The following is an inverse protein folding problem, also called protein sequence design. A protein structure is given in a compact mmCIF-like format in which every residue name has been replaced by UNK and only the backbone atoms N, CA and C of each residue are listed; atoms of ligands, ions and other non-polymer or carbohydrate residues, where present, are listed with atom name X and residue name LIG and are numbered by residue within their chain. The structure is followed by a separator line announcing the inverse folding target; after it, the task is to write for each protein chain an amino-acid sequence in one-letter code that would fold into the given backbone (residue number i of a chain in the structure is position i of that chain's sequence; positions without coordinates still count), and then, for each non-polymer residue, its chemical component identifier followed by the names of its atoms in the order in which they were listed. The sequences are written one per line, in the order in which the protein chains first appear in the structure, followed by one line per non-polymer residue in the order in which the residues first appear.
data_IF_621394774861
#
_entry.id   IF_621394774861
#
_cell.length_a   1.000
_cell.length_b   1.000
_cell.length_c   1.000
_cell.angle_alpha   90.00
_cell.angle_beta   90.00
_cell.angle_gamma   90.00
#
_symmetry.space_group_name_H-M   'P 1'
#
loop_
_entity.id
_entity.type
_entity.pdbx_description
1 polymer ?
#
# COMPACT_ATOMS: atom_id res chain seq x y z
N UNK A 1 -87.82 1.26 -8.44
CA UNK A 1 -87.72 2.19 -7.16
C UNK A 1 -85.66 1.83 -7.40
N UNK A 2 -84.98 2.10 -7.46
CA UNK A 2 -83.46 1.92 -7.83
C UNK A 2 -82.84 2.02 -7.18
N UNK A 3 -81.67 1.86 -6.13
CA UNK A 3 -80.78 2.48 -5.49
C UNK A 3 -79.28 2.02 -5.89
N UNK A 4 -78.56 3.05 -6.05
CA UNK A 4 -77.19 2.97 -6.93
C UNK A 4 -76.42 2.95 -5.46
N UNK A 5 -75.10 2.31 -5.54
CA UNK A 5 -74.42 2.06 -4.11
C UNK A 5 -73.43 2.87 -5.06
N UNK A 6 -72.90 3.53 -4.48
CA UNK A 6 -71.13 4.43 -4.83
C UNK A 6 -70.59 3.49 -4.47
N UNK A 7 -69.47 3.11 -4.79
CA UNK A 7 -67.90 2.33 -4.44
C UNK A 7 -66.93 3.53 -4.46
N UNK A 8 -66.18 3.93 -3.16
CA UNK A 8 -65.32 4.78 -2.70
C UNK A 8 -64.09 3.62 -3.38
N UNK A 9 -62.87 4.51 -4.11
CA UNK A 9 -61.71 3.55 -4.45
C UNK A 9 -61.02 4.60 -3.17
N UNK A 10 -60.30 4.01 -2.37
CA UNK A 10 -59.37 4.74 -1.57
C UNK A 10 -58.06 4.47 -2.49
N UNK A 11 -57.34 5.36 -2.58
CA UNK A 11 -55.88 5.42 -3.23
C UNK A 11 -55.02 5.34 -1.82
N UNK A 12 -54.35 4.01 -1.81
CA UNK A 12 -53.15 3.77 -0.81
C UNK A 12 -51.73 4.57 -1.41
N UNK A 13 -51.95 5.70 -1.03
CA UNK A 13 -49.99 6.27 -1.60
C UNK A 13 -49.21 5.37 -0.45
N UNK A 14 -48.51 4.97 -0.75
CA UNK A 14 -47.33 4.20 -0.30
C UNK A 14 -46.09 5.41 -0.04
N UNK A 15 -45.80 6.03 0.78
CA UNK A 15 -44.62 6.66 1.23
C UNK A 15 -43.19 5.76 1.28
N UNK A 16 -42.88 5.40 -0.14
CA UNK A 16 -41.53 4.86 0.65
C UNK A 16 -40.36 6.36 1.03
N UNK A 17 -40.51 5.89 2.57
CA UNK A 17 -39.50 6.92 3.00
C UNK A 17 -37.62 6.12 2.63
N UNK A 18 -37.54 6.75 1.74
CA UNK A 18 -35.94 6.80 1.13
C UNK A 18 -34.99 7.15 2.50
N UNK A 19 -34.38 6.36 3.43
CA UNK A 19 -33.54 6.29 4.67
C UNK A 19 -32.02 6.79 3.69
N UNK A 20 -32.09 7.90 3.29
CA UNK A 20 -30.88 8.47 2.85
C UNK A 20 -30.26 8.69 4.20
N UNK A 21 -29.60 7.72 4.85
CA UNK A 21 -28.54 8.16 5.81
C UNK A 21 -27.68 8.96 5.49
N UNK A 22 -26.79 10.25 6.08
CA UNK A 22 -25.42 10.68 5.29
C UNK A 22 -24.27 9.90 4.79
N UNK A 23 -24.23 9.98 4.08
CA UNK A 23 -22.93 9.33 3.28
C UNK A 23 -21.74 9.78 3.91
N UNK A 24 -21.61 9.15 5.01
CA UNK A 24 -19.64 9.20 5.80
C UNK A 24 -19.25 9.97 4.93
N UNK A 25 -18.85 11.29 4.68
CA UNK A 25 -17.74 11.45 3.64
C UNK A 25 -16.59 10.35 3.96
N UNK A 26 -16.18 9.91 2.98
CA UNK A 26 -14.82 8.68 2.62
C UNK A 26 -13.53 9.43 4.20
N UNK A 27 -12.65 8.80 4.60
CA UNK A 27 -12.27 9.15 5.78
C UNK A 27 -10.84 9.54 5.11
N UNK A 28 -10.34 10.39 4.98
CA UNK A 28 -9.21 11.26 4.45
C UNK A 28 -8.02 10.49 5.39
N UNK A 29 -7.61 9.10 5.07
CA UNK A 29 -6.38 8.84 5.32
C UNK A 29 -5.18 9.04 5.29
N UNK A 30 -4.79 9.77 4.44
CA UNK A 30 -3.99 10.93 4.05
C UNK A 30 -3.77 11.97 5.09
N UNK A 31 -4.78 12.91 6.00
CA UNK A 31 -4.73 13.57 6.89
C UNK A 31 -4.80 12.75 8.18
N UNK A 32 -5.66 11.81 8.34
CA UNK A 32 -5.57 11.01 9.61
C UNK A 32 -4.01 10.55 10.23
N UNK A 33 -3.57 9.90 9.33
CA UNK A 33 -2.20 9.66 9.76
C UNK A 33 -0.39 10.12 8.90
N UNK A 34 -0.79 10.87 8.11
CA UNK A 34 0.20 11.88 7.58
C UNK A 34 0.83 13.08 8.00
N UNK A 35 1.99 13.36 7.81
CA UNK A 35 2.53 13.82 8.85
C UNK A 35 2.86 13.60 10.74
N UNK A 36 2.40 12.24 10.65
CA UNK A 36 2.64 11.60 12.00
C UNK A 36 3.77 10.64 12.02
N UNK A 37 4.36 10.03 12.97
CA UNK A 37 5.64 9.55 12.84
C UNK A 37 4.97 7.70 12.22
N UNK A 38 5.37 7.26 11.27
CA UNK A 38 4.78 6.05 11.31
C UNK A 38 6.54 4.82 10.92
N UNK A 39 5.87 3.57 10.69
CA UNK A 39 7.26 2.55 10.88
C UNK A 39 6.37 1.29 9.55
N UNK A 40 7.78 0.74 9.17
CA UNK A 40 7.24 -0.51 8.56
C UNK A 40 8.10 -1.59 9.50
N UNK A 41 7.71 -2.78 9.80
CA UNK A 41 8.13 -4.02 10.74
C UNK A 41 7.73 -5.55 10.23
N UNK A 42 8.31 -5.80 9.72
CA UNK A 42 7.61 -7.66 9.19
C UNK A 42 8.44 -8.40 10.17
N UNK A 43 8.53 -8.02 11.49
CA UNK A 43 8.38 -9.37 12.66
C UNK A 43 7.13 -9.46 13.38
N UNK A 44 7.61 -10.39 14.56
CA UNK A 44 6.40 -10.30 15.95
C UNK A 44 7.00 -10.15 17.21
N UNK A 45 8.69 -10.05 17.09
CA UNK A 45 9.09 -9.97 18.44
C UNK A 45 9.33 -9.03 19.22
N UNK A 46 8.32 -7.36 18.49
CA UNK A 46 8.18 -6.31 19.07
C UNK A 46 7.31 -6.07 20.56
N UNK A 47 7.88 -6.21 21.14
CA UNK A 47 5.61 -5.41 22.25
C UNK A 47 4.85 -4.42 21.17
N UNK A 48 3.87 -4.21 22.05
CA UNK A 48 3.02 -3.36 21.43
C UNK A 48 2.97 -2.25 22.11
N UNK A 49 3.46 -2.24 23.07
CA UNK A 49 4.58 -0.57 23.27
C UNK A 49 5.40 -0.03 22.99
N UNK A 50 6.02 -0.83 22.10
CA UNK A 50 7.63 -0.52 21.39
C UNK A 50 6.73 0.40 19.73
N UNK A 51 5.31 0.18 19.96
CA UNK A 51 4.93 1.22 18.77
C UNK A 51 3.90 2.62 19.21
N UNK A 52 4.27 2.28 20.40
CA UNK A 52 3.51 3.90 20.93
C UNK A 52 3.95 5.04 20.31
N UNK A 53 4.81 5.49 19.80
CA UNK A 53 5.18 6.24 19.05
C UNK A 53 5.07 6.69 17.67
N UNK A 54 4.57 5.56 17.33
CA UNK A 54 3.89 5.81 15.29
C UNK A 54 2.38 5.64 15.63
N UNK A 55 2.19 6.40 14.38
CA UNK A 55 0.52 6.63 13.97
C UNK A 55 0.21 5.74 13.02
N UNK A 56 0.80 5.15 12.42
CA UNK A 56 0.53 4.74 11.25
C UNK A 56 1.62 3.02 10.84
N UNK A 57 1.26 1.87 10.92
CA UNK A 57 2.26 0.55 11.02
C UNK A 57 2.01 -0.24 9.66
N UNK A 58 2.72 -0.50 8.77
CA UNK A 58 3.10 -1.52 7.59
C UNK A 58 3.83 -2.72 8.46
N UNK A 59 3.07 -3.94 8.61
CA UNK A 59 3.34 -4.91 8.93
C UNK A 59 3.10 -5.98 7.95
N UNK A 60 3.87 -7.23 7.72
CA UNK A 60 3.67 -8.30 7.24
C UNK A 60 2.42 -8.94 7.61
N UNK A 61 1.72 -9.35 6.62
CA UNK A 61 0.15 -9.73 6.44
C UNK A 61 0.13 -11.21 7.03
N UNK A 62 1.00 -12.22 7.86
CA UNK A 62 1.51 -13.64 8.37
C UNK A 62 2.35 -13.39 9.79
N UNK A 63 2.79 -12.73 9.62
CA UNK A 63 4.49 -12.12 10.59
C UNK A 63 4.17 -11.16 11.56
N UNK A 64 3.13 -10.98 12.22
CA UNK A 64 3.19 -9.46 12.58
C UNK A 64 2.76 -9.68 14.57
N UNK A 65 3.27 -8.64 15.59
CA UNK A 65 2.29 -8.15 16.45
C UNK A 65 1.36 -8.57 16.47
N UNK A 66 0.32 -8.47 17.60
CA UNK A 66 -0.89 -8.99 18.05
C UNK A 66 -1.93 -7.32 17.19
N UNK A 67 -2.89 -7.35 16.18
CA UNK A 67 -3.40 -6.12 15.39
C UNK A 67 -3.98 -5.58 16.67
N UNK A 68 -4.66 -6.38 16.97
CA UNK A 68 -6.03 -5.74 18.34
C UNK A 68 -5.64 -5.00 19.42
N UNK A 69 -4.70 -4.69 20.16
CA UNK A 69 -3.95 -4.49 21.08
C UNK A 69 -3.69 -2.76 20.56
N UNK A 70 -2.96 -2.95 19.35
CA UNK A 70 -2.70 -1.91 18.03
C UNK A 70 -3.66 -0.61 17.79
N UNK A 71 -4.90 -1.63 17.48
CA UNK A 71 -5.84 -0.99 16.91
C UNK A 71 -6.73 -0.07 18.12
N UNK A 72 -7.22 -0.88 18.74
CA UNK A 72 -7.17 -0.28 20.19
C UNK A 72 -6.44 1.09 20.60
N UNK A 73 -5.54 1.19 20.46
CA UNK A 73 -4.77 2.05 20.96
C UNK A 73 -4.58 3.20 19.84
N UNK A 74 -5.73 3.27 18.64
CA UNK A 74 -5.83 4.24 17.59
C UNK A 74 -4.67 4.03 16.23
N UNK A 75 -3.78 2.98 16.69
CA UNK A 75 -2.96 2.99 15.26
C UNK A 75 -3.80 2.33 14.14
N UNK A 76 -3.71 3.26 12.99
CA UNK A 76 -3.42 2.73 11.51
C UNK A 76 -2.66 1.59 10.93
N UNK A 77 -3.19 0.44 10.44
CA UNK A 77 -2.58 -1.12 10.25
C UNK A 77 -2.89 -1.26 9.22
N UNK A 78 -1.80 -1.23 8.33
CA UNK A 78 -1.80 -1.64 6.74
C UNK A 78 -1.22 -2.90 6.72
N UNK A 79 -1.66 -3.72 5.99
CA UNK A 79 -1.03 -5.22 6.01
C UNK A 79 -0.36 -5.00 4.68
N UNK A 80 1.06 -5.66 4.59
CA UNK A 80 1.58 -6.27 3.16
C UNK A 80 0.98 -7.24 2.54
N UNK A 81 0.91 -6.94 1.12
CA UNK A 81 0.64 -7.36 0.13
C UNK A 81 1.41 -7.54 -1.21
N UNK A 82 2.56 -8.04 -1.36
CA UNK A 82 3.17 -8.42 -2.95
C UNK A 82 2.20 -8.74 -3.90
N UNK A 83 1.57 -7.87 -5.15
CA UNK A 83 0.87 -8.04 -5.95
C UNK A 83 1.44 -8.26 -7.63
N UNK A 84 2.94 -7.94 -7.79
CA UNK A 84 3.28 -8.01 -8.75
C UNK A 84 4.26 -9.06 -8.68
N UNK A 85 4.29 -9.88 -7.56
CA UNK A 85 4.90 -11.52 -7.50
C UNK A 85 4.47 -12.07 -6.27
N UNK A 86 4.98 -13.75 -6.31
CA UNK A 86 3.96 -14.53 -4.82
C UNK A 86 5.00 -15.13 -4.75
N UNK A 87 5.47 -14.74 -3.37
CA UNK A 87 6.39 -15.92 -2.99
C UNK A 87 5.76 -17.38 -2.49
N UNK A 88 6.77 -17.97 -2.54
CA UNK A 88 6.53 -19.64 -2.60
C UNK A 88 5.86 -19.84 -1.11
N UNK A 89 6.00 -19.11 -0.15
CA UNK A 89 5.76 -19.58 0.91
C UNK A 89 4.53 -19.05 1.55
N UNK A 90 3.43 -18.21 0.55
CA UNK A 90 2.29 -17.74 0.92
C UNK A 90 1.47 -19.06 0.57
N UNK A 91 0.63 -18.64 1.28
CA UNK A 91 -0.39 -19.96 1.20
C UNK A 91 -1.19 -20.25 -0.08
N UNK A 92 -1.39 -18.95 -0.82
CA UNK A 92 -1.93 -18.98 -2.36
C UNK A 92 -0.85 -19.35 -3.54
N UNK A 93 0.26 -19.70 -3.43
CA UNK A 93 1.82 -20.45 -4.42
C UNK A 93 1.47 -20.90 -5.21
N UNK A 94 0.44 -22.60 -4.59
CA UNK A 94 0.15 -23.42 -5.11
C UNK A 94 -1.04 -23.15 -5.94
N UNK A 95 -2.07 -22.42 -6.01
CA UNK A 95 -3.06 -22.04 -6.43
C UNK A 95 -3.19 -21.23 -7.85
N UNK A 96 -1.90 -20.04 -7.62
CA UNK A 96 -1.67 -19.67 -8.63
C UNK A 96 -0.63 -20.15 -9.45
N UNK A 97 0.36 -21.34 -8.86
CA UNK A 97 1.29 -21.99 -9.98
C UNK A 97 0.48 -22.55 -10.57
N UNK A 98 -0.42 -23.41 -10.54
CA UNK A 98 -1.84 -24.10 -11.09
C UNK A 98 -2.53 -23.14 -12.01
N UNK A 99 -2.28 -22.53 -11.74
CA UNK A 99 -2.75 -21.32 -13.23
C UNK A 99 -1.64 -20.90 -14.38
N UNK A 100 -0.51 -21.46 -13.97
CA UNK A 100 0.56 -20.87 -15.04
C UNK A 100 0.90 -19.54 -15.30
N UNK A 101 0.46 -18.61 -14.42
CA UNK A 101 0.56 -17.46 -14.32
C UNK A 101 1.99 -16.68 -13.93
N UNK A 102 2.44 -17.73 -13.03
CA UNK A 102 4.14 -17.35 -12.47
C UNK A 102 4.71 -17.46 -13.86
N UNK A 103 5.93 -16.56 -13.94
CA UNK A 103 7.11 -15.91 -14.52
C UNK A 103 8.14 -16.30 -14.08
N UNK A 104 9.23 -15.61 -14.10
CA UNK A 104 10.92 -15.99 -13.67
C UNK A 104 10.82 -15.52 -12.58
N UNK A 105 12.06 -16.31 -11.47
CA UNK A 105 11.99 -16.10 -10.10
C UNK A 105 12.86 -14.63 -10.39
N UNK A 106 12.39 -13.72 -9.55
CA UNK A 106 13.17 -12.07 -8.76
C UNK A 106 14.28 -12.89 -8.57
N UNK A 107 15.09 -12.78 -9.41
CA UNK A 107 16.89 -12.50 -8.94
C UNK A 107 17.36 -11.96 -7.79
N UNK A 108 16.90 -11.59 -6.93
CA UNK A 108 17.22 -10.25 -5.72
C UNK A 108 16.29 -11.09 -4.80
N UNK A 109 15.53 -11.54 -4.78
CA UNK A 109 14.87 -12.13 -3.91
C UNK A 109 14.26 -13.51 -3.77
N UNK A 110 14.85 -14.71 -3.65
CA UNK A 110 15.00 -16.26 -3.91
C UNK A 110 13.23 -16.63 -3.04
N UNK A 111 12.92 -17.79 -4.03
CA UNK A 111 11.39 -18.40 -3.94
C UNK A 111 10.19 -16.72 -4.46
N UNK A 112 10.79 -15.31 -5.00
CA UNK A 112 9.30 -14.68 -5.34
C UNK A 112 9.64 -14.94 -6.55
N UNK A 113 8.63 -15.26 -7.19
CA UNK A 113 8.14 -15.21 -9.06
C UNK A 113 7.01 -13.78 -9.60
N UNK A 114 7.59 -13.63 -10.56
CA UNK A 114 6.95 -12.48 -10.99
C UNK A 114 5.14 -12.83 -11.45
N UNK A 115 4.40 -12.10 -11.89
CA UNK A 115 2.88 -12.57 -11.96
C UNK A 115 2.47 -11.97 -13.04
N UNK A 116 1.85 -12.66 -13.93
CA UNK A 116 0.90 -12.29 -15.14
C UNK A 116 0.22 -11.51 -14.88
N UNK A 117 0.09 -10.28 -14.00
CA UNK A 117 -1.16 -9.17 -14.04
C UNK A 117 -2.10 -9.26 -15.08
N UNK A 118 -2.17 -9.76 -16.57
CA UNK A 118 -2.82 -9.56 -17.01
C UNK A 118 -4.29 -10.98 -17.26
N UNK A 119 -3.68 -11.84 -16.00
CA UNK A 119 -4.87 -12.98 -16.32
C UNK A 119 -6.01 -12.43 -15.37
N UNK A 120 -7.07 -12.58 -15.64
CA UNK A 120 -8.43 -11.75 -14.45
C UNK A 120 -8.06 -12.86 -13.29
N UNK A 121 -7.63 -13.78 -13.34
CA UNK A 121 -7.78 -14.98 -12.11
C UNK A 121 -7.07 -13.95 -10.80
N UNK A 122 -6.16 -13.27 -11.45
CA UNK A 122 -4.92 -12.74 -10.48
C UNK A 122 -5.69 -11.60 -9.72
N UNK A 123 -7.06 -10.55 -10.24
CA UNK A 123 -7.28 -9.58 -9.85
C UNK A 123 -8.36 -10.13 -8.63
N UNK A 124 -9.29 -11.19 -9.39
CA UNK A 124 -10.20 -11.74 -9.06
C UNK A 124 -9.68 -12.35 -7.57
N UNK A 125 -8.65 -13.23 -7.57
CA UNK A 125 -7.86 -13.53 -6.08
C UNK A 125 -7.29 -11.74 -4.99
N UNK A 126 -7.02 -11.26 -5.62
CA UNK A 126 -6.73 -10.07 -4.80
C UNK A 126 -7.52 -9.43 -4.45
N UNK A 127 -8.33 -9.07 -4.95
CA UNK A 127 -9.80 -8.56 -4.22
C UNK A 127 -10.56 -9.41 -3.40
N UNK A 128 -10.93 -10.74 -4.13
CA UNK A 128 -11.70 -11.63 -3.35
C UNK A 128 -11.73 -11.98 -2.44
N UNK A 129 -10.70 -12.44 -1.74
CA UNK A 129 -9.74 -13.23 -1.29
C UNK A 129 -8.66 -12.69 -0.25
N UNK A 130 -7.73 -12.17 -0.86
CA UNK A 130 -6.23 -11.60 -0.44
C UNK A 130 -6.48 -10.44 0.69
N UNK A 131 -7.22 -9.37 -0.04
CA UNK A 131 -7.76 -8.29 0.61
C UNK A 131 -8.91 -8.47 1.87
N UNK A 132 -9.94 -9.37 1.71
CA UNK A 132 -10.78 -9.67 2.59
C UNK A 132 -10.07 -10.25 3.99
N UNK A 133 -8.80 -11.17 3.19
CA UNK A 133 -8.39 -12.05 4.74
C UNK A 133 -7.71 -10.83 5.02
N UNK A 134 -7.14 -9.77 4.88
CA UNK A 134 -6.03 -8.59 5.63
C UNK A 134 -7.21 -8.02 6.34
N UNK A 135 -8.20 -7.74 5.97
CA UNK A 135 -9.68 -6.59 6.97
C UNK A 135 -10.18 -7.89 7.61
N UNK A 136 -9.88 -9.28 7.73
CA UNK A 136 -10.40 -9.94 8.55
C UNK A 136 -9.89 -10.58 9.43
N UNK A 137 -8.00 -10.43 9.57
CA UNK A 137 -7.43 -9.98 10.35
C UNK A 137 -6.99 -9.08 11.31
N UNK A 138 -7.80 -7.77 10.64
CA UNK A 138 -7.58 -6.67 11.91
C UNK A 138 -7.29 -5.53 10.96
N UNK A 139 -6.54 -5.82 9.76
CA UNK A 139 -5.85 -4.46 9.27
C UNK A 139 -7.17 -3.62 8.83
N UNK A 140 -6.46 -2.27 8.83
CA UNK A 140 -7.19 -1.23 8.12
C UNK A 140 -7.42 -1.57 6.79
N UNK A 141 -6.20 -1.40 5.97
CA UNK A 141 -5.81 -1.56 4.82
C UNK A 141 -5.06 -2.18 3.87
N UNK A 142 -4.48 -2.24 3.58
CA UNK A 142 -3.29 -2.88 2.47
C UNK A 142 -2.05 -1.28 2.18
N UNK A 143 -1.00 -2.22 2.27
CA UNK A 143 0.07 -1.87 1.52
C UNK A 143 0.80 -2.58 0.45
N UNK A 144 0.93 -2.37 -0.81
CA UNK A 144 0.52 -2.45 -1.99
C UNK A 144 2.26 -2.44 -2.71
N UNK A 145 2.79 -3.97 -2.28
CA UNK A 145 4.48 -4.02 -2.83
C UNK A 145 4.51 -4.59 -4.66
N UNK A 146 5.39 -4.52 -5.14
CA UNK A 146 6.25 -5.05 -6.00
C UNK A 146 5.38 -4.53 -7.61
N UNK A 147 4.59 -3.47 -7.36
CA UNK A 147 4.04 -2.63 -8.37
C UNK A 147 4.74 -2.34 -9.49
N UNK A 148 6.21 -1.94 -9.21
CA UNK A 148 7.11 -1.94 -10.38
C UNK A 148 7.42 -2.82 -11.13
N UNK A 149 7.42 -4.13 -10.72
CA UNK A 149 8.24 -5.29 -11.57
C UNK A 149 6.87 -5.66 -12.93
N UNK A 150 5.69 -4.73 -13.27
CA UNK A 150 5.13 -5.10 -14.11
C UNK A 150 5.69 -3.99 -15.03
N UNK A 151 5.64 -3.21 -14.86
CA UNK A 151 6.44 -1.69 -15.98
C UNK A 151 7.57 -2.09 -16.02
N UNK A 152 8.39 -2.54 -15.24
CA UNK A 152 9.81 -2.92 -15.49
C UNK A 152 9.66 -4.42 -16.27
N UNK A 153 9.17 -5.35 -16.32
CA UNK A 153 8.70 -6.00 -17.10
C UNK A 153 8.35 -5.77 -18.52
N UNK A 154 7.44 -5.11 -18.76
CA UNK A 154 6.79 -4.09 -20.19
C UNK A 154 8.37 -3.37 -20.50
N UNK A 155 9.05 -2.82 -19.84
CA UNK A 155 9.84 -1.49 -20.71
C UNK A 155 10.85 -2.43 -20.60
N UNK A 156 11.28 -4.16 -20.33
CA UNK A 156 12.31 -4.35 -20.21
C UNK A 156 12.15 -5.52 -21.95
N UNK A 157 11.06 -5.59 -21.58
CA UNK A 157 10.39 -6.90 -22.88
C UNK A 157 9.34 -6.42 -23.20
N UNK A 158 8.77 -5.13 -24.68
CA UNK A 158 7.54 -4.78 -24.77
C UNK A 158 6.59 -5.67 -25.41
N UNK A 159 7.24 -7.10 -26.70
CA UNK A 159 6.09 -7.87 -26.75
C UNK A 159 6.00 -8.58 -26.06
N UNK A 160 6.36 -8.99 -25.17
CA UNK A 160 6.34 -10.54 -24.72
C UNK A 160 5.30 -9.58 -23.36
N UNK A 161 5.41 -8.35 -22.70
CA UNK A 161 4.43 -8.42 -21.48
C UNK A 161 4.00 -7.33 -22.14
N UNK A 162 3.54 -7.09 -23.33
CA UNK A 162 2.82 -5.50 -23.34
C UNK A 162 1.33 -5.49 -22.63
N UNK A 163 0.96 -4.72 -21.98
CA UNK A 163 -0.45 -4.33 -21.51
C UNK A 163 -0.42 -4.85 -19.48
N UNK A 164 1.18 -5.15 -19.40
CA UNK A 164 1.47 -5.10 -18.03
C UNK A 164 1.44 -3.86 -16.89
N UNK A 165 1.73 -3.35 -17.50
CA UNK A 165 1.82 -1.79 -16.70
C UNK A 165 -0.41 -1.30 -16.73
N UNK A 166 -0.62 -1.51 -17.44
CA UNK A 166 -1.78 -0.91 -17.72
C UNK A 166 -3.01 -2.44 -16.72
N UNK A 167 -2.35 -3.55 -16.85
CA UNK A 167 -2.75 -4.25 -15.78
C UNK A 167 -2.29 -4.35 -14.20
N UNK A 168 -1.70 -3.82 -13.89
CA UNK A 168 -1.17 -3.13 -12.77
C UNK A 168 -2.14 -1.89 -12.43
N UNK A 169 -2.31 -1.23 -13.10
CA UNK A 169 -2.81 0.27 -12.82
C UNK A 169 -4.50 -0.35 -12.66
N UNK A 170 -4.84 -1.44 -13.48
CA UNK A 170 -6.90 -1.95 -13.25
C UNK A 170 -6.59 -2.69 -11.70
N UNK A 171 -5.50 -3.24 -11.32
CA UNK A 171 -5.88 -3.80 -10.09
C UNK A 171 -5.76 -2.77 -8.76
N UNK A 172 -5.28 -2.20 -8.75
CA UNK A 172 -5.22 -0.62 -8.11
C UNK A 172 -6.50 -0.23 -7.89
N UNK A 173 -7.45 0.13 -9.50
CA UNK A 173 -8.69 0.42 -9.21
C UNK A 173 -9.58 -0.63 -9.18
N UNK A 174 -8.99 -1.66 -9.07
CA UNK A 174 -10.45 -2.36 -8.90
C UNK A 174 -10.60 -2.66 -7.08
N UNK A 175 -9.26 -2.64 -6.53
CA UNK A 175 -8.58 -2.68 -5.11
C UNK A 175 -10.06 -1.19 -4.39
N UNK A 176 -9.67 -0.22 -5.10
CA UNK A 176 -10.28 1.53 -4.52
C UNK A 176 -11.40 0.64 -5.41
N UNK A 177 -12.21 0.54 -5.90
CA UNK A 177 -13.88 0.52 -6.03
C UNK A 177 -14.07 -0.61 -5.34
N UNK A 178 -13.72 -1.60 -5.12
CA UNK A 178 -14.52 -2.82 -3.98
C UNK A 178 -14.43 -2.16 -2.60
N UNK A 179 -13.52 -1.77 -2.17
CA UNK A 179 -12.85 -1.59 -1.14
C UNK A 179 -13.06 0.50 -0.94
N UNK A 180 -13.58 0.89 -1.07
CA UNK A 180 -13.50 2.32 -0.92
C UNK A 180 -13.41 3.19 0.27
N UNK A 181 -13.30 2.78 1.62
CA UNK A 181 -13.12 3.15 2.53
C UNK A 181 -11.73 2.80 3.31
N UNK A 182 -10.95 1.68 2.86
CA UNK A 182 -9.46 1.21 3.29
C UNK A 182 -8.63 2.11 3.00
N UNK A 183 -7.53 2.83 3.63
CA UNK A 183 -6.07 3.37 3.27
C UNK A 183 -5.37 1.89 2.45
N UNK A 184 -4.99 2.55 1.15
CA UNK A 184 -3.97 1.99 0.47
C UNK A 184 -2.69 2.74 0.15
N UNK A 185 -1.59 2.25 1.10
CA UNK A 185 -0.40 2.90 0.60
C UNK A 185 0.25 1.84 -0.56
N UNK A 186 0.13 2.45 -1.90
CA UNK A 186 1.39 2.15 -2.96
C UNK A 186 2.74 1.97 -2.72
N UNK A 187 3.61 1.30 -2.93
CA UNK A 187 5.51 1.04 -2.98
C UNK A 187 5.67 1.24 -4.33
N UNK A 188 6.44 2.45 -4.19
CA UNK A 188 7.48 2.59 -5.95
C UNK A 188 6.48 2.74 -6.86
N UNK A 189 6.69 2.32 -8.09
CA UNK A 189 5.84 2.25 -8.89
C UNK A 189 5.54 3.12 -9.89
N UNK A 190 6.05 4.06 -9.83
CA UNK A 190 5.81 5.88 -9.86
C UNK A 190 5.52 6.20 -11.49
N UNK A 191 6.00 5.43 -12.78
CA UNK A 191 5.09 5.35 -13.95
C UNK A 191 3.86 4.60 -13.59
N UNK A 192 2.94 4.27 -12.45
CA UNK A 192 1.77 4.36 -12.54
C UNK A 192 1.11 5.33 -12.30
N UNK A 193 1.75 5.78 -10.97
CA UNK A 193 0.87 7.38 -10.57
C UNK A 193 0.07 7.93 -11.20
N UNK A 194 0.43 8.85 -12.45
CA UNK A 194 -0.85 8.98 -12.91
C UNK A 194 -1.84 8.59 -13.56
N UNK A 195 -2.45 7.50 -13.49
CA UNK A 195 -3.13 6.90 -13.47
C UNK A 195 -4.06 5.84 -12.02
N UNK A 196 -3.42 6.24 -10.96
CA UNK A 196 -4.04 5.48 -9.94
C UNK A 196 -4.08 6.73 -8.61
N UNK A 197 -3.36 8.19 -8.75
CA UNK A 197 -2.78 8.36 -7.73
C UNK A 197 -4.52 9.44 -7.38
N UNK A 198 -5.26 8.80 -7.66
CA UNK A 198 -6.77 8.94 -7.00
C UNK A 198 -7.17 7.84 -6.16
N UNK A 199 -6.37 6.45 -6.65
CA UNK A 199 -7.02 5.08 -6.01
C UNK A 199 -6.38 4.70 -4.76
N UNK A 200 -5.44 5.93 -3.81
CA UNK A 200 -4.34 5.31 -3.09
C UNK A 200 -4.16 6.77 -2.12
N UNK A 201 -4.28 6.41 -1.37
CA UNK A 201 -4.01 7.58 -0.21
C UNK A 201 -2.92 7.48 0.00
N UNK A 202 -2.06 6.91 -0.25
CA UNK A 202 -0.27 7.15 0.83
C UNK A 202 0.71 6.62 -0.95
N UNK A 203 1.36 7.53 -1.27
CA UNK A 203 2.58 6.46 -1.97
C UNK A 203 3.85 6.44 -1.09
N UNK A 204 4.44 5.59 -1.27
CA UNK A 204 5.59 5.25 -0.62
C UNK A 204 7.04 5.37 -1.27
N UNK A 205 7.96 5.96 -1.23
CA UNK A 205 8.87 6.05 -1.89
C UNK A 205 9.86 5.21 -1.07
N UNK A 206 10.40 4.16 -1.58
CA UNK A 206 11.41 3.55 -1.07
C UNK A 206 12.73 3.20 -1.56
N UNK A 207 13.97 3.79 -0.94
CA UNK A 207 15.43 3.99 -1.08
C UNK A 207 15.46 5.27 -1.78
N UNK A 208 14.63 6.15 -1.99
CA UNK A 208 14.77 7.67 -2.14
C UNK A 208 16.28 8.30 -1.97
N UNK A 209 17.15 8.52 -0.87
CA UNK A 209 17.94 9.64 -0.53
C UNK A 209 19.07 8.29 0.10
N UNK A 210 18.53 7.10 0.52
CA UNK A 210 19.71 6.00 1.45
C UNK A 210 19.12 5.12 1.28
N UNK A 211 20.18 4.05 0.55
CA UNK A 211 19.46 2.31 -0.12
C UNK A 211 20.66 1.78 0.78
N UNK A 212 20.38 0.31 0.52
CA UNK A 212 21.43 -0.76 0.81
C UNK A 212 22.00 -1.81 -0.32
N UNK A 213 23.21 -1.56 -0.30
CA UNK A 213 23.95 -2.52 -1.44
C UNK A 213 24.03 -4.02 -1.13
N UNK A 214 23.15 -4.37 -1.53
CA UNK A 214 23.24 -6.38 -1.48
C UNK A 214 24.25 -6.74 -1.82
N UNK A 215 25.49 -5.99 -2.77
CA UNK A 215 26.73 -7.20 -3.21
C UNK A 215 27.70 -6.89 -2.09
N UNK A 216 27.91 -5.05 -1.87
CA UNK A 216 28.98 -4.74 -0.73
C UNK A 216 28.30 -4.99 0.69
N UNK A 217 26.77 -5.33 0.95
CA UNK A 217 26.25 -5.69 2.28
C UNK A 217 26.50 -4.28 3.31
N UNK A 218 26.82 -2.99 2.77
CA UNK A 218 26.55 -1.83 3.02
C UNK A 218 25.43 -0.56 2.55
N UNK A 219 25.27 -0.30 3.59
CA UNK A 219 24.46 1.02 3.10
C UNK A 219 25.32 2.30 2.47
N UNK A 220 24.37 2.98 1.49
CA UNK A 220 24.97 3.50 1.00
C UNK A 220 23.75 5.04 0.70
N UNK A 221 24.25 6.19 0.63
CA UNK A 221 23.66 7.34 -0.15
C UNK A 221 23.24 6.95 -1.84
N UNK A 222 21.62 6.85 -2.57
CA UNK A 222 21.58 7.05 -3.54
C UNK A 222 22.46 8.02 -4.01
N UNK A 223 22.57 7.68 -5.45
CA UNK A 223 23.42 8.62 -6.98
C UNK A 223 22.43 10.06 -7.09
N UNK A 224 23.05 11.01 -7.40
CA UNK A 224 22.36 11.92 -7.27
C UNK A 224 21.58 12.13 -8.25
N UNK A 225 21.39 11.41 -9.93
CA UNK A 225 20.60 11.73 -10.42
C UNK A 225 19.66 10.91 -10.46
N UNK A 226 19.84 9.65 -9.84
CA UNK A 226 18.80 8.89 -9.27
C UNK A 226 17.72 9.70 -8.23
N UNK A 227 18.24 10.13 -7.26
CA UNK A 227 17.81 10.54 -6.25
C UNK A 227 16.50 12.18 -7.00
N UNK A 228 17.48 12.65 -7.78
CA UNK A 228 16.81 13.89 -8.16
C UNK A 228 15.54 13.28 -9.18
N UNK A 229 15.98 12.24 -9.83
CA UNK A 229 14.53 11.73 -10.83
C UNK A 229 13.26 11.43 -10.04
N UNK A 230 13.69 10.25 -8.78
CA UNK A 230 12.83 10.20 -7.50
C UNK A 230 11.98 11.18 -7.02
N UNK A 231 12.94 12.37 -6.41
CA UNK A 231 12.47 13.37 -5.96
C UNK A 231 11.22 13.71 -6.67
N UNK A 232 12.00 14.08 -8.83
CA UNK A 232 11.15 14.51 -9.00
C UNK A 232 9.20 13.82 -9.16
N UNK A 233 9.59 12.70 -9.45
CA UNK A 233 8.26 11.99 -9.64
C UNK A 233 7.52 11.90 -8.53
N UNK A 234 7.99 12.05 -7.23
CA UNK A 234 7.11 12.22 -6.09
C UNK A 234 6.38 13.54 -6.30
N UNK A 235 7.43 14.69 -6.20
CA UNK A 235 6.82 15.60 -6.31
C UNK A 235 5.99 15.92 -7.20
N UNK A 236 5.94 15.32 -8.72
CA UNK A 236 5.05 16.03 -9.81
C UNK A 236 3.77 15.11 -8.85
N UNK A 237 3.64 14.20 -8.59
CA UNK A 237 2.49 13.39 -7.88
C UNK A 237 1.88 14.25 -6.57
N UNK A 238 2.60 14.37 -5.69
CA UNK A 238 1.88 15.33 -4.75
C UNK A 238 1.52 16.61 -5.73
N UNK A 239 1.96 17.49 -6.57
CA UNK A 239 1.38 18.38 -7.25
C UNK A 239 0.13 18.56 -7.91
N UNK A 240 -0.30 17.30 -8.49
CA UNK A 240 -1.42 16.85 -9.06
C UNK A 240 -2.52 16.33 -8.09
N UNK A 241 -1.99 15.73 -7.16
CA UNK A 241 -2.63 15.78 -5.89
C UNK A 241 -2.22 15.75 -4.78
N UNK A 242 -2.60 17.20 -4.08
CA UNK A 242 -2.22 17.74 -3.03
C UNK A 242 -2.25 17.14 -1.53
N UNK A 243 -3.69 16.00 -1.95
CA UNK A 243 -4.02 15.73 -0.86
C UNK A 243 -3.24 13.72 -0.41
N UNK A 244 -2.65 13.51 -1.69
CA UNK A 244 -1.62 12.12 -1.67
C UNK A 244 -0.53 13.01 -0.65
N UNK A 245 -0.20 11.85 0.21
CA UNK A 245 1.03 11.48 1.24
C UNK A 245 1.94 10.80 0.62
N UNK A 246 2.91 11.68 0.28
CA UNK A 246 4.10 10.68 -0.05
C UNK A 246 4.95 10.47 1.52
N UNK A 247 5.36 9.25 1.47
CA UNK A 247 6.10 8.77 2.97
C UNK A 247 7.22 8.22 1.96
N UNK A 248 8.36 8.38 2.95
CA UNK A 248 10.06 7.40 2.23
C UNK A 248 10.36 6.63 3.19
N UNK A 249 11.25 5.15 2.77
CA UNK A 249 11.50 4.32 3.50
C UNK A 249 13.04 4.62 2.74
N UNK A 250 13.82 5.28 3.98
CA UNK A 250 15.11 4.83 3.47
C UNK A 250 15.92 4.04 4.43
N UNK A 251 17.25 2.91 4.08
CA UNK A 251 17.94 2.13 4.71
C UNK A 251 18.54 2.90 5.04
N UNK A 252 19.19 2.98 6.46
CA UNK A 252 20.73 2.66 7.68
C UNK A 252 20.84 2.37 8.33
N UNK A 253 22.19 2.28 8.96
CA UNK A 253 22.70 1.70 9.80
C UNK A 253 22.41 2.63 11.33
N UNK A 254 21.76 1.58 12.42
CA UNK A 254 21.53 2.06 13.55
C UNK A 254 22.61 2.38 14.36
N UNK A 255 23.58 2.55 13.87
CA UNK A 255 25.26 2.56 14.77
C UNK A 255 25.57 4.15 14.27
N UNK A 256 24.94 4.70 12.98
CA UNK A 256 25.51 5.97 12.84
C UNK A 256 23.92 6.50 12.79
N UNK A 257 23.73 7.38 13.80
CA UNK A 257 22.69 8.36 14.37
C UNK A 257 22.69 9.83 13.65
N UNK A 258 23.76 9.77 13.09
CA UNK A 258 24.44 11.66 12.90
C UNK A 258 23.40 11.22 10.89
N UNK A 259 24.05 10.06 10.29
CA UNK A 259 23.53 9.63 9.35
C UNK A 259 22.05 9.37 8.80
N UNK A 260 21.33 8.95 10.41
CA UNK A 260 19.65 8.95 10.45
C UNK A 260 19.31 10.43 10.47
N UNK A 261 19.86 11.13 11.15
CA UNK A 261 19.19 12.37 11.71
C UNK A 261 19.44 12.97 9.89
N UNK A 262 20.27 12.94 9.07
CA UNK A 262 20.62 13.91 7.81
C UNK A 262 19.64 13.03 6.81
N UNK A 263 19.49 11.78 7.00
CA UNK A 263 18.43 11.07 6.10
C UNK A 263 16.86 12.29 6.31
N UNK A 264 16.12 11.97 7.78
CA UNK A 264 15.22 12.41 8.23
C UNK A 264 14.78 14.03 7.96
N UNK A 265 16.00 14.68 7.66
CA UNK A 265 16.02 16.42 7.93
C UNK A 265 16.20 16.61 6.37
N UNK A 266 16.47 15.53 5.32
CA UNK A 266 16.33 15.86 3.87
C UNK A 266 15.22 15.35 3.30
N UNK A 267 14.58 14.56 4.04
CA UNK A 267 13.89 13.98 3.76
C UNK A 267 12.38 14.70 3.98
N UNK A 268 12.51 15.65 4.99
CA UNK A 268 11.33 16.15 5.54
C UNK A 268 11.96 17.91 4.95
N UNK A 269 12.92 17.95 4.69
CA UNK A 269 12.87 19.28 3.79
C UNK A 269 12.31 19.29 2.53
N UNK A 270 12.04 18.03 1.40
CA UNK A 270 11.01 17.72 0.20
C UNK A 270 9.99 17.71 0.73
N UNK A 271 9.24 17.67 1.82
CA UNK A 271 8.19 17.53 2.41
C UNK A 271 7.27 16.39 2.16
N UNK A 272 8.46 15.42 2.78
CA UNK A 272 8.16 13.71 2.86
C UNK A 272 8.07 13.51 4.14
N UNK A 273 6.66 12.35 4.30
CA UNK A 273 7.22 11.74 5.96
C UNK A 273 7.98 10.37 5.74
N UNK A 274 9.06 10.87 6.37
CA UNK A 274 10.36 9.74 6.31
C UNK A 274 10.30 8.73 7.68
N UNK A 275 10.62 7.63 7.34
CA UNK A 275 10.88 6.36 8.46
C UNK A 275 12.39 5.78 7.63
N UNK A 276 13.46 5.40 8.41
CA UNK A 276 14.36 5.01 8.45
C UNK A 276 14.25 3.92 9.16
N UNK A 277 14.93 2.58 8.28
CA UNK A 277 15.05 1.14 8.69
C UNK A 277 16.35 0.69 8.35
N UNK A 278 16.30 -0.68 9.25
CA UNK A 278 17.40 -1.48 8.20
C UNK A 278 16.50 -2.19 7.17
N UNK A 279 17.38 -3.12 6.30
CA UNK A 279 16.72 -3.71 5.84
C UNK A 279 16.12 -4.78 5.61
N UNK A 280 16.25 -5.43 6.93
CA UNK A 280 15.41 -6.22 7.36
C UNK A 280 14.15 -6.12 8.07
N UNK A 281 13.75 -4.83 7.87
CA UNK A 281 12.69 -4.37 8.61
C UNK A 281 12.27 -5.13 9.86
N UNK A 282 12.92 -5.87 10.69
CA UNK A 282 12.75 -6.83 11.56
C UNK A 282 12.71 -6.47 13.01
N UNK A 283 12.80 -5.33 13.38
CA UNK A 283 13.30 -4.32 14.74
C UNK A 283 12.99 -2.89 14.38
N UNK A 284 13.00 -2.35 14.95
CA UNK A 284 12.07 -0.59 15.15
C UNK A 284 13.43 0.09 15.63
N UNK A 285 13.99 0.96 14.38
CA UNK A 285 14.48 2.20 14.10
C UNK A 285 13.96 3.48 14.92
N UNK A 286 14.11 4.17 15.78
CA UNK A 286 13.60 5.29 16.60
C UNK A 286 14.43 6.08 15.80
N UNK A 287 13.68 7.35 14.95
CA UNK A 287 14.69 8.83 15.09
C UNK A 287 15.13 8.95 15.91
N UNK A 288 16.79 9.35 16.03
CA UNK A 288 17.53 9.66 17.01
C UNK A 288 17.04 11.48 17.54
N UNK A 289 17.50 11.67 18.94
CA UNK A 289 16.68 13.35 19.31
C UNK A 289 18.06 14.07 18.10
N UNK A 290 17.25 15.24 18.00
CA UNK A 290 18.17 15.98 17.20
C UNK A 290 19.13 16.88 17.95
#
# INVERSE_FOLDING_TARGET
MTRRACLGAGLLTLLAALCSGPATAAENWGQRAGGKPWVVYYADKEPVEAFEGFRLLVLDSETHPPLRPLSERGKVLLGYLSVGEVESHRPWYAKVKRWGILKDENPNWKGSYYVDLRDPRWISLVVEELVPMLLRRGFDGVFLDTLDNPVYLEQAQPQKYKGMTEAAAQLVRAIRRNYPAIPIMMNRAYPLLPRVERDIDFELGESVYADYDFKTKSYKLVDQPLYQEQLKLLKDAQKRRPELRVMTLDYWSPADPDGIRRIYKEQRANGFDPYVATIDLDRIVKEPPP
#
